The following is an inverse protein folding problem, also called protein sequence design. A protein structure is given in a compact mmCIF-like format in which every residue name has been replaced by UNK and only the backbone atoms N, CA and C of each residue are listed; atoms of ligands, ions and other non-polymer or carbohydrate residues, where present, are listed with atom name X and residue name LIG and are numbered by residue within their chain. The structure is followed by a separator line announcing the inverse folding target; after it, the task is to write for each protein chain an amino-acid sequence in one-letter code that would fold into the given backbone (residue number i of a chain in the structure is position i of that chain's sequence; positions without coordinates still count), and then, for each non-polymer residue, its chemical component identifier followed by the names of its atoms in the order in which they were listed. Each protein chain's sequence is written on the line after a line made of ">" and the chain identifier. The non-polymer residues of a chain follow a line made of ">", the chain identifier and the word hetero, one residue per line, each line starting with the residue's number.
data_IF_249623035605
#
_entry.id   IF_249623035605
#
_cell.length_a   1.000
_cell.length_b   1.000
_cell.length_c   1.000
_cell.angle_alpha   90.00
_cell.angle_beta   90.00
_cell.angle_gamma   90.00
#
_symmetry.space_group_name_H-M   'P 1'
#
loop_
_entity.id
_entity.type
_entity.pdbx_description
1 polymer ?
#
# COMPACT_ATOMS: atom_id res chain seq x y z
N UNK A 1 10.26 19.90 0.29
CA UNK A 1 8.91 19.02 -0.59
C UNK A 1 8.37 17.90 -0.09
N UNK A 2 7.01 18.58 -0.81
CA UNK A 2 6.27 17.13 -0.38
C UNK A 2 5.69 16.15 -1.45
N UNK A 3 5.92 15.09 -1.39
CA UNK A 3 5.10 14.03 -2.77
C UNK A 3 4.16 13.49 -1.80
N UNK A 4 2.91 13.08 -2.35
CA UNK A 4 2.00 12.08 -2.04
C UNK A 4 2.03 10.90 -2.88
N UNK A 5 1.34 10.26 -2.16
CA UNK A 5 0.92 8.79 -2.90
C UNK A 5 -0.31 8.66 -2.67
N UNK A 6 -1.05 8.75 -3.25
CA UNK A 6 -2.74 8.26 -2.93
C UNK A 6 -2.97 6.83 -2.99
N UNK A 7 -3.45 6.20 -3.24
CA UNK A 7 -3.42 4.84 -3.12
C UNK A 7 -4.92 4.05 -2.64
N UNK A 8 -5.18 3.57 -3.38
CA UNK A 8 -6.95 2.85 -3.15
C UNK A 8 -6.52 1.34 -2.76
N UNK A 9 -7.03 0.77 -2.01
CA UNK A 9 -7.24 -0.53 -1.08
C UNK A 9 -8.39 -1.18 -2.37
N UNK A 10 -7.88 -2.53 -2.20
CA UNK A 10 -8.63 -4.02 -2.13
C UNK A 10 -8.80 -4.04 -3.75
N UNK A 11 -8.07 -3.11 -4.58
CA UNK A 11 -8.46 -3.27 -6.39
C UNK A 11 -8.72 -4.65 -6.45
N UNK A 12 -9.63 -4.77 -7.40
CA UNK A 12 -10.36 -6.30 -8.12
C UNK A 12 -10.94 -7.24 -7.05
N UNK A 13 -11.58 -6.76 -5.44
CA UNK A 13 -12.31 -6.98 -4.80
C UNK A 13 -13.43 -7.12 -5.31
N UNK A 14 -14.40 -6.65 -6.07
CA UNK A 14 -15.51 -5.80 -6.65
C UNK A 14 -15.42 -4.94 -7.51
N UNK A 15 -16.94 -5.15 -8.35
CA UNK A 15 -16.80 -4.08 -9.68
C UNK A 15 -16.53 -2.71 -9.13
N UNK A 16 -17.48 -2.34 -8.03
CA UNK A 16 -17.36 -0.77 -7.67
C UNK A 16 -16.28 -0.47 -7.23
N UNK A 17 -15.33 -1.16 -6.44
CA UNK A 17 -13.84 -0.67 -6.34
C UNK A 17 -13.34 -0.81 -7.10
N UNK A 18 -13.42 -1.70 -8.38
CA UNK A 18 -12.62 -1.32 -9.43
C UNK A 18 -12.58 0.04 -10.90
N UNK A 19 -13.79 0.18 -10.07
CA UNK A 19 -14.91 0.99 -11.55
C UNK A 19 -14.03 2.65 -10.96
N UNK A 20 -14.22 2.68 -9.19
CA UNK A 20 -14.11 3.83 -8.72
C UNK A 20 -12.35 4.44 -8.74
N UNK A 21 -11.44 3.10 -8.55
CA UNK A 21 -10.27 3.10 -8.53
C UNK A 21 -10.09 3.62 -10.34
N UNK A 22 -10.35 3.25 -11.20
CA UNK A 22 -10.38 3.32 -12.60
C UNK A 22 -10.87 5.27 -12.89
N UNK A 23 -12.25 5.86 -12.26
CA UNK A 23 -12.58 6.93 -12.42
C UNK A 23 -11.56 7.79 -11.52
N UNK A 24 -11.46 7.72 -10.01
CA UNK A 24 -10.36 8.39 -9.29
C UNK A 24 -9.01 8.71 -9.79
N UNK A 25 -8.48 7.59 -10.66
CA UNK A 25 -7.10 7.65 -11.03
C UNK A 25 -7.61 8.46 -12.42
N UNK A 26 -8.45 8.70 -13.83
CA UNK A 26 -8.51 9.22 -14.79
C UNK A 26 -8.49 10.87 -14.33
N UNK A 27 -9.30 10.57 -13.31
CA UNK A 27 -9.25 12.29 -12.75
C UNK A 27 -8.33 12.76 -12.21
N UNK A 28 -7.33 11.76 -12.29
CA UNK A 28 -6.02 12.84 -11.73
C UNK A 28 -5.38 12.42 -9.66
N UNK A 29 -6.26 11.98 -9.03
CA UNK A 29 -6.33 11.75 -7.44
C UNK A 29 -5.24 10.57 -7.45
N UNK A 30 -6.40 9.60 -7.58
CA UNK A 30 -5.24 8.08 -7.49
C UNK A 30 -3.74 7.96 -8.57
N UNK A 31 -2.84 7.84 -7.36
CA UNK A 31 -1.97 7.66 -8.30
C UNK A 31 -1.35 5.79 -8.27
N UNK A 32 -1.80 5.49 -7.16
CA UNK A 32 -1.05 3.85 -7.13
C UNK A 32 -2.70 3.17 -6.25
N UNK A 33 -2.51 1.68 -6.97
CA UNK A 33 -3.59 0.59 -5.94
C UNK A 33 -2.91 -0.67 -5.92
N UNK A 34 -3.65 -1.13 -4.88
CA UNK A 34 -2.84 -2.36 -4.59
C UNK A 34 -4.14 -3.04 -4.61
N UNK A 35 -3.38 -4.37 -5.65
CA UNK A 35 -4.44 -5.24 -6.52
C UNK A 35 -4.66 -6.62 -5.33
N UNK A 36 -5.39 -6.96 -5.33
CA UNK A 36 -5.82 -8.26 -4.85
C UNK A 36 -5.94 -9.73 -5.47
N UNK A 37 -4.52 -10.05 -6.06
CA UNK A 37 -4.67 -11.44 -6.73
C UNK A 37 -5.23 -12.27 -6.96
N UNK A 38 -6.16 -13.01 -5.74
CA UNK A 38 -6.78 -13.71 -5.78
C UNK A 38 -8.06 -13.41 -5.44
N UNK A 39 -8.84 -11.87 -5.57
CA UNK A 39 -9.73 -11.52 -5.38
C UNK A 39 -10.80 -11.93 -6.59
N UNK A 40 -12.49 -11.85 -6.27
CA UNK A 40 -13.24 -12.65 -7.68
C UNK A 40 -13.17 -11.90 -9.22
N UNK A 41 -12.81 -9.98 -8.50
CA UNK A 41 -12.32 -9.55 -9.70
C UNK A 41 -11.27 -9.02 -10.23
N UNK A 42 -10.37 -9.50 -9.97
CA UNK A 42 -8.83 -9.76 -10.34
C UNK A 42 -8.82 -9.22 -11.47
N UNK A 43 -9.43 -9.76 -12.43
CA UNK A 43 -9.14 -9.94 -14.20
C UNK A 43 -9.77 -8.87 -14.84
N UNK A 44 -10.77 -8.17 -13.96
CA UNK A 44 -10.94 -6.65 -14.57
C UNK A 44 -10.12 -5.91 -14.10
N UNK A 45 -9.68 -5.85 -12.75
CA UNK A 45 -8.52 -4.93 -11.96
C UNK A 45 -7.10 -4.82 -12.72
N UNK A 46 -7.07 -6.56 -13.39
CA UNK A 46 -5.39 -5.89 -14.31
C UNK A 46 -5.81 -5.52 -15.91
N UNK A 47 -7.29 -5.53 -16.34
CA UNK A 47 -7.58 -5.17 -17.51
C UNK A 47 -7.85 -3.83 -17.53
N UNK A 48 -7.76 -3.00 -16.12
CA UNK A 48 -7.73 -1.72 -15.89
C UNK A 48 -6.33 -1.27 -15.79
N UNK A 49 -5.58 -2.18 -15.24
CA UNK A 49 -3.84 -1.43 -14.91
C UNK A 49 -3.28 -1.43 -16.04
N UNK A 50 -3.43 -2.60 -17.22
CA UNK A 50 -3.04 -2.31 -18.42
C UNK A 50 -3.66 -1.22 -19.07
N UNK A 51 -4.58 -0.96 -19.20
CA UNK A 51 -5.17 0.31 -20.07
C UNK A 51 -4.66 1.27 -19.26
N UNK A 52 -4.43 1.77 -18.13
CA UNK A 52 -4.19 3.06 -17.35
C UNK A 52 -2.37 2.79 -16.76
N UNK A 53 -1.57 2.57 -17.82
CA UNK A 53 -0.06 2.58 -17.31
C UNK A 53 0.68 3.37 -15.96
N UNK A 54 -0.03 4.52 -16.62
CA UNK A 54 0.53 5.57 -15.14
C UNK A 54 -0.48 5.34 -14.12
N UNK A 55 -1.37 4.09 -13.45
CA UNK A 55 -1.57 3.75 -12.46
C UNK A 55 -0.46 2.81 -11.86
N UNK A 56 0.28 3.04 -10.85
CA UNK A 56 0.93 2.40 -10.06
C UNK A 56 0.41 1.22 -9.49
N UNK A 57 0.30 -0.07 -9.90
CA UNK A 57 0.00 -1.24 -9.55
C UNK A 57 0.50 -1.92 -8.77
N UNK A 58 0.58 -2.32 -7.13
CA UNK A 58 1.12 -3.03 -6.51
C UNK A 58 0.54 -4.70 -6.07
N UNK A 59 1.16 -5.16 -5.48
CA UNK A 59 0.34 -6.38 -4.66
C UNK A 59 0.01 -6.29 -3.20
N UNK A 60 -1.25 -6.09 -3.07
CA UNK A 60 -2.06 -6.31 -1.66
C UNK A 60 -2.09 -7.42 -1.00
N UNK A 61 -1.05 -8.48 -0.54
CA UNK A 61 -0.97 -9.27 -0.18
C UNK A 61 -2.00 -9.64 1.08
N UNK A 62 -2.82 -10.87 0.54
CA UNK A 62 -4.32 -10.67 1.58
C UNK A 62 -3.76 -12.80 2.24
N UNK A 63 -3.85 -12.46 3.56
CA UNK A 63 -3.34 -13.69 3.83
C UNK A 63 -4.67 -13.62 5.25
N UNK A 64 -5.36 -13.20 5.00
CA UNK A 64 -7.04 -13.40 6.11
C UNK A 64 -8.01 -12.94 5.32
N UNK A 65 -9.28 -13.42 5.44
CA UNK A 65 -10.35 -13.29 5.15
C UNK A 65 -11.30 -11.92 5.95
N UNK A 66 -11.51 -12.41 7.57
CA UNK A 66 -12.35 -11.56 7.98
C UNK A 66 -12.02 -11.26 9.71
N UNK A 67 -10.64 -12.04 9.95
CA UNK A 67 -10.05 -11.72 11.12
C UNK A 67 -9.02 -11.54 11.23
N UNK A 68 -8.28 -10.54 11.16
CA UNK A 68 -6.47 -9.80 11.03
C UNK A 68 -5.98 -10.37 12.67
N UNK A 69 -6.90 -10.00 13.58
CA UNK A 69 -5.98 -9.79 15.12
C UNK A 69 -5.83 -11.73 14.96
N UNK A 70 -7.10 -12.82 14.64
CA UNK A 70 -6.96 -13.71 15.01
C UNK A 70 -5.99 -14.18 14.07
N UNK A 71 -6.01 -14.16 12.80
CA UNK A 71 -4.65 -14.60 11.74
C UNK A 71 -3.52 -14.28 12.57
N UNK A 72 -3.43 -13.36 13.03
CA UNK A 72 -1.82 -12.26 13.13
C UNK A 72 -1.63 -13.48 14.53
N UNK A 73 -2.58 -13.34 15.72
CA UNK A 73 -1.79 -14.56 16.56
C UNK A 73 -1.47 -15.74 16.43
N UNK A 74 -2.59 -16.27 15.55
CA UNK A 74 -2.13 -17.88 14.60
C UNK A 74 -0.26 -17.55 14.19
N UNK A 75 0.03 -17.13 13.45
CA UNK A 75 1.01 -16.69 12.75
C UNK A 75 1.89 -16.21 13.49
N UNK A 76 1.95 -15.92 14.57
CA UNK A 76 2.53 -15.52 15.53
C UNK A 76 3.00 -17.26 16.28
N UNK A 77 2.28 -17.78 16.64
CA UNK A 77 2.35 -18.55 17.72
C UNK A 77 2.35 -20.21 16.95
N UNK A 78 1.78 -20.60 16.16
CA UNK A 78 1.60 -21.74 15.29
C UNK A 78 3.01 -22.19 14.23
N UNK A 79 4.13 -22.09 14.94
CA UNK A 79 5.08 -22.71 13.80
C UNK A 79 4.89 -23.17 12.17
N UNK A 80 4.37 -24.37 12.31
CA UNK A 80 3.69 -25.04 11.83
C UNK A 80 2.97 -25.00 10.46
N UNK A 81 2.53 -23.66 10.71
CA UNK A 81 1.81 -22.88 9.57
C UNK A 81 2.96 -22.25 8.80
N UNK A 82 4.11 -21.88 8.81
CA UNK A 82 4.55 -20.79 8.57
C UNK A 82 5.31 -21.39 7.13
N UNK A 83 5.19 -22.64 6.86
CA UNK A 83 5.91 -23.11 5.15
C UNK A 83 4.27 -23.33 4.74
N UNK A 84 3.41 -23.40 5.02
CA UNK A 84 1.97 -23.09 4.01
C UNK A 84 2.03 -21.43 3.92
N UNK A 85 2.31 -20.70 4.80
CA UNK A 85 2.19 -19.35 4.67
C UNK A 85 2.98 -18.67 4.01
N UNK A 86 4.85 -19.35 3.51
CA UNK A 86 5.47 -19.04 2.96
C UNK A 86 5.04 -19.40 1.42
N UNK A 87 4.70 -20.46 1.17
CA UNK A 87 3.97 -21.21 -0.14
C UNK A 87 2.78 -20.37 -0.52
N UNK A 88 1.98 -19.95 0.30
CA UNK A 88 0.98 -18.84 0.13
C UNK A 88 1.40 -17.46 -0.27
N UNK A 89 2.50 -17.05 0.05
CA UNK A 89 3.33 -16.06 -0.17
C UNK A 89 3.44 -15.71 -1.54
N UNK A 90 4.21 -16.77 -1.59
CA UNK A 90 5.25 -17.12 -2.79
C UNK A 90 3.94 -17.52 -4.09
N UNK A 91 2.85 -17.88 -3.89
CA UNK A 91 2.15 -18.11 -4.57
C UNK A 91 1.13 -16.78 -5.49
N UNK A 92 0.83 -15.86 -4.65
CA UNK A 92 0.72 -14.66 -4.59
C UNK A 92 1.69 -13.68 -5.63
N UNK A 93 2.77 -13.78 -4.91
CA UNK A 93 3.83 -13.14 -5.83
C UNK A 93 3.90 -13.74 -7.23
N UNK A 94 3.92 -14.70 -7.45
CA UNK A 94 4.15 -15.66 -8.62
C UNK A 94 2.78 -15.11 -9.60
N UNK A 95 1.77 -15.15 -9.01
CA UNK A 95 0.33 -14.69 -9.87
C UNK A 95 0.22 -13.35 -9.88
N UNK A 96 1.08 -12.72 -9.13
CA UNK A 96 0.90 -11.02 -9.18
C UNK A 96 1.89 -10.62 -10.66
N UNK A 97 3.59 -11.96 -11.48
CA UNK A 97 4.32 -11.65 -12.04
C UNK A 97 3.12 -12.28 -13.35
N UNK A 98 2.86 -13.25 -13.51
CA UNK A 98 1.51 -13.94 -14.10
C UNK A 98 0.86 -13.22 -15.14
N UNK A 99 0.65 -12.07 -14.34
CA UNK A 99 -0.61 -11.09 -14.53
C UNK A 99 -0.03 -9.86 -15.40
N UNK A 100 1.40 -10.10 -16.06
CA UNK A 100 1.99 -8.80 -16.72
C UNK A 100 2.12 -7.46 -16.44
N UNK A 101 2.39 -7.82 -14.83
CA UNK A 101 2.21 -6.39 -13.97
C UNK A 101 3.64 -6.32 -13.38
N UNK A 102 3.87 -4.75 -13.80
CA UNK A 102 5.52 -4.52 -13.47
C UNK A 102 5.40 -4.75 -11.48
N UNK A 103 6.89 -5.29 -10.63
CA UNK A 103 6.83 -5.44 -9.57
C UNK A 103 6.86 -4.18 -8.48
N UNK A 104 6.32 -3.48 -8.58
CA UNK A 104 6.72 -2.09 -8.07
C UNK A 104 6.74 -1.54 -6.81
N UNK A 105 5.58 -2.10 -6.21
CA UNK A 105 5.49 -2.20 -4.31
C UNK A 105 4.59 -3.47 -4.19
N UNK A 106 4.62 -3.67 -2.51
CA UNK A 106 3.43 -4.33 -1.76
C UNK A 106 3.43 -3.78 -0.65
N UNK A 107 2.32 -4.11 -0.37
CA UNK A 107 1.87 -3.97 0.82
C UNK A 107 0.54 -5.48 1.60
N UNK A 108 -0.54 -4.91 2.11
CA UNK A 108 -0.91 -5.95 2.86
C UNK A 108 -2.22 -5.66 3.37
N UNK A 109 -3.15 -6.65 3.17
CA UNK A 109 -4.95 -6.14 3.55
C UNK A 109 -4.67 -6.59 5.33
N UNK A 110 -5.42 -5.62 5.65
CA UNK A 110 -5.38 -4.94 7.38
C UNK A 110 -3.45 -5.41 7.86
N UNK A 111 -2.65 -4.46 6.75
CA UNK A 111 -1.72 -4.36 7.57
C UNK A 111 -0.46 -5.50 7.51
N UNK A 112 -0.77 -6.47 7.24
CA UNK A 112 -0.62 -7.77 7.90
C UNK A 112 0.75 -8.17 7.31
N UNK A 113 1.14 -7.74 6.23
CA UNK A 113 2.65 -7.56 6.04
C UNK A 113 3.42 -7.22 7.09
N UNK A 114 3.36 -6.07 7.90
CA UNK A 114 3.91 -5.65 8.97
C UNK A 114 4.28 -6.82 10.08
N UNK A 115 3.34 -7.50 10.15
CA UNK A 115 3.75 -8.61 11.22
C UNK A 115 4.88 -9.35 11.15
N UNK A 116 5.54 -9.80 12.11
CA UNK A 116 6.90 -9.92 12.12
C UNK A 116 7.26 -11.34 11.35
N UNK A 117 6.33 -12.56 11.68
CA UNK A 117 6.72 -13.61 11.15
C UNK A 117 6.60 -13.23 9.53
N UNK A 118 5.11 -12.55 8.76
CA UNK A 118 4.48 -12.40 7.42
C UNK A 118 5.61 -11.53 7.18
N UNK A 119 6.30 -10.39 7.22
CA UNK A 119 7.60 -9.81 6.95
C UNK A 119 8.55 -10.72 6.81
N UNK A 120 8.92 -11.00 7.59
CA UNK A 120 9.91 -12.00 7.49
C UNK A 120 10.01 -12.85 6.32
N UNK A 121 9.04 -13.85 6.05
CA UNK A 121 8.57 -14.68 4.83
C UNK A 121 8.84 -13.83 3.75
N UNK A 122 7.96 -12.49 3.68
CA UNK A 122 7.56 -12.03 2.49
C UNK A 122 8.48 -11.61 2.04
N UNK A 123 9.61 -10.13 2.53
CA UNK A 123 10.76 -9.78 2.41
C UNK A 123 11.67 -10.07 1.35
N UNK A 124 12.59 -11.52 1.55
CA UNK A 124 13.14 -12.15 0.79
C UNK A 124 12.73 -12.57 -0.85
N UNK A 125 11.49 -12.94 -0.64
CA UNK A 125 10.30 -13.47 -1.87
C UNK A 125 10.38 -12.26 -2.85
N UNK A 126 9.40 -11.39 -2.20
CA UNK A 126 9.14 -10.11 -2.51
C UNK A 126 10.81 -9.64 -3.08
N UNK A 127 11.59 -9.19 -2.68
CA UNK A 127 13.18 -8.79 -3.44
C UNK A 127 13.46 -9.39 -4.00
N UNK A 128 13.45 -11.05 -4.43
CA UNK A 128 13.48 -11.66 -4.99
C UNK A 128 12.49 -12.09 -6.96
N UNK A 129 11.20 -11.23 -6.09
CA UNK A 129 10.21 -10.72 -7.28
C UNK A 129 10.56 -9.65 -7.81
N UNK A 130 11.59 -8.50 -7.94
CA UNK A 130 11.62 -7.61 -8.30
C UNK A 130 10.95 -6.48 -7.53
N UNK A 131 10.24 -6.17 -6.52
CA UNK A 131 9.40 -5.43 -5.36
C UNK A 131 10.51 -4.81 -4.95
N UNK A 132 10.27 -3.19 -5.50
CA UNK A 132 11.48 -2.13 -4.78
C UNK A 132 10.68 -1.07 -3.52
N UNK A 133 9.60 -1.19 -3.38
CA UNK A 133 9.16 -0.52 -2.45
C UNK A 133 7.94 -0.91 -1.28
N UNK A 134 7.62 -0.69 -0.10
CA UNK A 134 6.77 -1.48 0.66
C UNK A 134 6.19 -0.27 1.43
N UNK A 135 4.66 -0.49 2.20
CA UNK A 135 3.44 0.77 2.64
C UNK A 135 4.90 0.34 4.08
N UNK A 136 5.08 1.49 4.70
CA UNK A 136 5.11 1.44 6.48
C UNK A 136 4.67 2.42 6.82
N UNK A 137 3.65 1.87 7.93
CA UNK A 137 2.28 2.13 8.23
C UNK A 137 2.55 3.46 9.47
N UNK A 138 3.11 4.47 9.73
CA UNK A 138 3.50 5.26 10.72
C UNK A 138 2.39 6.56 10.50
N UNK A 139 1.32 6.46 11.15
CA UNK A 139 0.74 7.73 11.21
C UNK A 139 0.92 8.25 12.03
N UNK A 140 0.81 9.89 11.93
CA UNK A 140 1.44 10.80 12.88
C UNK A 140 -0.38 11.11 13.36
N UNK A 141 -0.29 11.70 14.82
CA UNK A 141 -1.59 11.70 15.76
C UNK A 141 -1.33 11.32 17.21
N UNK A 142 -2.70 11.99 17.77
CA UNK A 142 -2.49 11.38 18.99
C UNK A 142 -1.85 9.88 19.62
N UNK A 143 -1.45 9.78 20.71
CA UNK A 143 -1.26 8.41 21.29
C UNK A 143 -2.58 7.55 21.11
N UNK A 144 -2.44 6.27 20.86
CA UNK A 144 -3.50 5.61 20.21
C UNK A 144 -2.38 3.98 20.25
N UNK A 145 -3.35 2.67 20.89
CA UNK A 145 -2.71 1.75 20.89
C UNK A 145 -2.33 0.71 19.31
N UNK A 146 -3.38 1.05 18.02
CA UNK A 146 -2.88 0.49 17.22
C UNK A 146 -1.70 1.14 16.25
N UNK A 147 -2.02 2.66 15.99
CA UNK A 147 -1.20 3.26 15.78
C UNK A 147 0.06 3.30 15.63
N UNK A 148 0.37 2.79 17.27
CA UNK A 148 1.69 2.85 17.75
C UNK A 148 2.06 1.33 17.65
N UNK A 149 1.28 -0.05 17.46
CA UNK A 149 1.89 -1.06 17.28
C UNK A 149 2.14 -0.90 15.70
N UNK A 150 1.69 -0.44 15.07
CA UNK A 150 1.76 -0.58 13.35
C UNK A 150 3.51 0.29 13.31
N UNK A 151 3.68 1.76 13.99
CA UNK A 151 5.31 2.52 14.41
C UNK A 151 6.19 1.86 14.53
N UNK A 152 5.88 0.88 15.78
CA UNK A 152 6.73 0.06 16.10
C UNK A 152 7.30 -1.15 15.64
N UNK A 153 6.02 -1.90 14.70
CA UNK A 153 6.40 -2.98 13.81
C UNK A 153 6.98 -2.34 12.57
N UNK A 154 7.04 -1.08 11.78
CA UNK A 154 7.52 -0.33 10.66
C UNK A 154 9.19 -0.29 10.98
N UNK A 155 9.55 0.55 12.31
CA UNK A 155 10.44 1.08 12.78
C UNK A 155 11.31 0.01 12.62
N UNK A 156 11.07 -1.75 13.13
CA UNK A 156 11.74 -2.66 13.09
C UNK A 156 12.31 -3.28 12.11
N UNK A 157 10.99 -3.20 10.62
CA UNK A 157 11.28 -3.48 9.32
C UNK A 157 12.40 -2.42 8.80
N UNK A 158 12.63 -1.02 9.13
CA UNK A 158 13.29 0.24 8.31
C UNK A 158 14.71 -0.49 8.04
N UNK A 159 15.70 -1.26 8.84
CA UNK A 159 16.81 -1.59 8.54
C UNK A 159 17.10 -2.92 7.68
N UNK A 160 16.10 -3.86 7.64
CA UNK A 160 16.12 -5.11 6.60
C UNK A 160 15.65 -4.54 5.06
N UNK A 161 14.84 -3.30 5.08
CA UNK A 161 14.14 -2.54 4.32
C UNK A 161 15.29 -2.03 3.48
N UNK A 162 16.18 -0.98 4.08
CA UNK A 162 17.08 -0.41 3.97
C UNK A 162 18.40 -0.89 2.97
N UNK A 163 19.12 -2.29 3.77
CA UNK A 163 19.57 -3.39 3.62
C UNK A 163 19.71 -4.14 2.20
N UNK A 164 18.23 -4.20 1.57
CA UNK A 164 17.94 -4.57 0.26
C UNK A 164 17.81 -3.62 -0.50
N UNK A 165 17.70 -2.23 0.25
CA UNK A 165 16.84 -0.99 -1.59
C UNK A 165 15.90 -1.17 -1.52
N UNK A 166 14.96 -1.41 -0.62
CA UNK A 166 13.58 -1.43 -0.26
C UNK A 166 13.24 0.00 0.04
N UNK A 167 12.35 0.27 -0.54
CA UNK A 167 11.76 2.33 -0.25
C UNK A 167 10.78 1.81 0.25
N UNK A 168 10.90 2.68 1.17
CA UNK A 168 9.25 2.59 2.53
C UNK A 168 8.87 4.93 1.70
N UNK A 169 7.53 4.97 2.35
CA UNK A 169 6.97 5.90 2.92
C UNK A 169 7.39 6.75 3.86
N UNK A 170 7.76 7.79 4.07
CA UNK A 170 8.18 8.23 6.04
C UNK A 170 6.84 8.69 6.30
N UNK A 171 5.11 9.00 6.32
CA UNK A 171 4.18 9.03 6.91
C UNK A 171 3.57 7.97 5.96
N UNK A 172 2.33 7.48 6.90
CA UNK A 172 1.14 7.14 6.40
C UNK A 172 -0.12 7.06 6.53
N UNK A 173 -1.17 7.75 6.07
CA UNK A 173 -2.52 8.07 6.09
C UNK A 173 -3.47 7.09 6.29
N UNK A 174 -4.34 7.06 6.76
CA UNK A 174 -5.49 6.11 6.63
C UNK A 174 -6.20 5.33 7.78
N UNK A 175 -5.00 5.35 8.53
CA UNK A 175 -5.21 4.02 9.62
C UNK A 175 -6.34 4.44 10.30
N UNK A 176 -6.51 5.50 10.99
CA UNK A 176 -7.32 6.26 11.94
C UNK A 176 -8.66 6.67 11.19
N UNK A 177 -8.50 6.81 10.09
CA UNK A 177 -9.88 7.16 9.36
C UNK A 177 -10.63 5.41 8.61
N UNK A 178 -9.52 4.75 8.71
CA UNK A 178 -10.40 3.39 7.99
C UNK A 178 -11.68 2.82 8.12
N UNK A 179 -12.52 2.88 6.77
CA UNK A 179 -13.83 2.85 6.92
C UNK A 179 -14.62 4.38 6.85
N UNK A 180 -13.94 5.45 7.14
CA UNK A 180 -14.54 6.54 7.14
C UNK A 180 -13.93 7.61 6.67
N UNK A 181 -13.20 7.34 5.21
CA UNK A 181 -12.44 8.25 4.30
C UNK A 181 -13.53 8.89 3.57
N UNK A 182 -13.88 10.14 4.11
CA UNK A 182 -14.71 11.06 3.32
C UNK A 182 -13.97 12.04 2.45
N UNK A 183 -14.78 12.98 2.11
CA UNK A 183 -14.13 14.27 1.30
C UNK A 183 -13.52 15.28 2.14
N UNK A 184 -14.08 15.23 3.10
CA UNK A 184 -13.92 16.29 4.12
C UNK A 184 -12.17 15.95 5.24
N UNK A 185 -12.16 14.53 5.10
CA UNK A 185 -11.56 13.62 6.16
C UNK A 185 -10.59 13.98 5.06
N UNK A 186 -10.39 13.59 3.95
CA UNK A 186 -9.11 13.64 2.88
C UNK A 186 -8.41 14.98 2.81
N UNK A 187 -9.40 16.55 2.44
CA UNK A 187 -8.87 17.75 2.55
C UNK A 187 -8.32 18.07 3.74
N UNK A 188 -9.12 17.53 4.89
CA UNK A 188 -7.88 17.73 6.10
C UNK A 188 -6.70 17.03 6.28
N UNK A 189 -6.52 15.94 5.80
CA UNK A 189 -5.38 15.01 5.93
C UNK A 189 -4.47 16.35 4.57
N UNK A 190 -4.84 16.55 3.73
CA UNK A 190 -4.24 17.28 2.55
C UNK A 190 -3.36 18.40 3.39
N UNK A 191 -4.28 19.29 3.71
CA UNK A 191 -3.91 20.39 4.18
C UNK A 191 -2.84 20.22 5.44
N UNK A 192 -2.56 19.12 6.27
CA UNK A 192 -1.85 18.98 7.57
C UNK A 192 -0.30 17.70 6.71
N UNK A 193 -0.62 17.46 5.72
CA UNK A 193 1.04 16.64 4.92
C UNK A 193 2.57 17.11 5.60
N UNK A 194 3.06 16.46 6.24
CA UNK A 194 4.54 17.09 6.35
C UNK A 194 5.22 16.92 5.17
N UNK A 195 6.57 17.66 5.23
CA UNK A 195 7.43 17.53 4.28
C UNK A 195 7.53 15.95 4.14
N UNK A 196 8.39 15.41 2.83
CA UNK A 196 9.17 14.56 2.90
C UNK A 196 7.84 13.29 1.78
N UNK A 197 7.96 11.79 1.66
CA UNK A 197 6.87 11.22 1.34
C UNK A 197 5.88 10.90 2.00
N UNK A 198 4.80 11.22 2.00
CA UNK A 198 3.66 10.77 2.46
C UNK A 198 2.61 9.82 1.80
N UNK A 199 1.75 8.47 1.77
CA UNK A 199 0.87 8.38 1.70
C UNK A 199 -0.24 8.35 2.00
N UNK A 200 -1.25 8.51 1.31
CA UNK A 200 -2.86 8.23 2.09
C UNK A 200 -3.58 7.28 1.29
N UNK A 201 -4.04 6.27 2.17
CA UNK A 201 -4.94 5.36 1.57
C UNK A 201 -5.73 5.01 2.41
N UNK A 202 -6.80 4.55 1.02
CA UNK A 202 -8.73 4.25 1.28
C UNK A 202 -9.14 3.01 0.76
N UNK A 203 -10.01 2.84 1.13
CA UNK A 203 -10.83 1.59 0.35
C UNK A 203 -11.92 1.92 -0.56
N UNK A 204 -11.89 2.77 -1.54
CA UNK A 204 -12.67 2.79 -2.72
C UNK A 204 -13.77 1.84 -2.73
N UNK A 205 -15.40 2.63 -2.57
CA UNK A 205 -16.33 1.41 -2.48
C UNK A 205 -16.34 1.03 -1.51
N UNK A 206 -15.91 0.86 -0.40
CA UNK A 206 -16.21 0.49 1.40
C UNK A 206 -16.46 1.74 2.11
N UNK A 207 -15.83 2.75 1.37
CA UNK A 207 -16.12 4.35 2.67
C UNK A 207 -17.32 4.82 2.23
N UNK A 208 -18.09 5.58 3.45
CA UNK A 208 -19.28 5.75 3.39
C UNK A 208 -19.71 6.76 2.31
N UNK A 209 -18.73 7.62 1.27
CA UNK A 209 -19.30 8.78 0.51
C UNK A 209 -18.07 8.18 -0.76
N UNK A 210 -18.55 8.32 -2.18
CA UNK A 210 -17.85 8.64 -3.04
C UNK A 210 -16.94 9.38 -3.05
N UNK A 211 -15.42 9.71 -3.08
CA UNK A 211 -14.86 10.57 -2.89
C UNK A 211 -14.66 11.88 -4.53
N UNK A 212 -15.35 13.20 -4.34
CA UNK A 212 -15.09 14.32 -5.70
C UNK A 212 -13.55 14.83 -5.52
N UNK A 213 -13.06 14.32 -6.63
CA UNK A 213 -11.55 14.43 -6.90
C UNK A 213 -11.38 16.22 -7.25
N UNK A 214 -12.41 16.81 -7.55
CA UNK A 214 -11.73 18.26 -7.92
C UNK A 214 -11.95 18.80 -6.84
N UNK A 215 -12.52 19.02 -5.31
CA UNK A 215 -11.96 19.95 -4.49
C UNK A 215 -10.76 19.65 -4.07
N UNK A 216 -10.21 18.12 -3.49
CA UNK A 216 -8.95 17.84 -3.75
C UNK A 216 -7.89 17.80 -4.27
N UNK A 217 -7.73 17.84 -5.26
CA UNK A 217 -6.97 18.14 -6.52
C UNK A 217 -6.64 20.26 -6.69
N UNK A 218 -7.41 20.88 -6.06
CA UNK A 218 -7.29 21.86 -5.82
C UNK A 218 -6.49 22.15 -4.26
N UNK A 219 -6.65 21.63 -3.35
CA UNK A 219 -5.98 21.53 -2.69
C UNK A 219 -4.38 21.36 -2.84
N UNK A 220 -4.51 19.65 -3.43
CA UNK A 220 -2.77 19.40 -3.99
C UNK A 220 -1.99 20.92 -4.72
N UNK A 221 -2.99 21.02 -5.62
CA UNK A 221 -2.42 22.53 -6.36
C UNK A 221 -2.21 23.53 -5.58
N UNK A 222 -3.00 24.51 -4.86
CA UNK A 222 -2.26 25.22 -3.48
C UNK A 222 -1.45 24.79 -2.71
N UNK A 223 -1.16 23.58 -2.45
CA UNK A 223 -0.32 23.27 -1.47
C UNK A 223 0.78 22.82 -1.99
N UNK A 224 1.23 22.83 -3.31
CA UNK A 224 2.25 22.35 -3.93
C UNK A 224 2.88 21.09 -4.31
N UNK A 225 1.57 19.99 -3.73
CA UNK A 225 2.19 18.68 -3.28
C UNK A 225 2.06 17.91 -4.84
N UNK A 226 3.19 17.47 -4.70
CA UNK A 226 3.68 16.39 -5.76
C UNK A 226 3.21 15.46 -6.19
N UNK A 227 1.95 14.75 -6.81
CA UNK A 227 1.41 13.54 -6.40
C UNK A 227 2.00 12.55 -7.19
N UNK A 228 2.37 10.83 -6.17
CA UNK A 228 2.83 9.93 -7.18
C UNK A 228 4.22 10.15 -6.15
N UNK A 229 5.24 8.79 -6.43
CA UNK A 229 5.95 8.51 -5.88
C UNK A 229 7.18 9.39 -6.24
N UNK A 230 8.12 9.89 -5.51
CA UNK A 230 9.49 10.55 -5.85
C UNK A 230 10.19 9.41 -6.73
N UNK A 231 11.10 10.20 -8.26
CA UNK A 231 11.61 9.76 -9.10
C UNK A 231 12.62 8.78 -7.45
N UNK A 232 12.94 7.44 -8.10
CA UNK A 232 13.76 6.15 -7.38
C UNK A 232 14.89 7.04 -7.10
N UNK A 233 16.00 7.67 -6.04
CA UNK A 233 17.26 7.86 -5.90
C UNK A 233 18.30 6.90 -6.72
N UNK A 234 18.84 7.47 -7.34
CA UNK A 234 20.11 6.76 -8.34
C UNK A 234 20.82 6.22 -7.10
N UNK A 235 20.95 5.10 -7.36
CA UNK A 235 21.90 4.42 -6.37
C UNK A 235 23.72 5.34 -6.45
N UNK A 236 24.02 5.73 -5.39
CA UNK A 236 25.39 6.27 -5.26
C UNK A 236 26.10 5.51 -5.43
N UNK A 237 27.07 5.44 -6.82
CA UNK A 237 28.21 4.68 -6.78
C UNK A 237 29.02 4.17 -6.11
N UNK A 238 28.98 2.90 -5.75
CA UNK A 238 29.96 1.86 -4.77
C UNK A 238 31.16 2.84 -4.89
N UNK A 239 31.14 3.32 -3.76
CA UNK A 239 32.95 4.13 -2.57
C UNK A 239 34.00 2.90 -3.08
N UNK A 240 34.46 3.62 -4.80
CA UNK A 240 35.96 3.08 -4.90
C UNK A 240 36.72 2.19 -3.95
N UNK A 241 36.99 1.20 -3.21
CA UNK A 241 37.70 0.83 -1.91
C UNK A 241 39.34 1.39 -2.88
#
# INVERSE_FOLDING_TARGET
>A
MKHLIVTADDFGRSPAVNAAVERLHCAGLVTQASLMVRAAHAAEAVAIAHRQPALRTGLHLTLCDHDPARAGLRYFFRRKTHAALALEIAAQLTRFHALGLAPTYWDGHAHLHLHPTIFRLTLPIAHAHGFRATRLVREPGPPALLPWIFQALSRRALPALRGLGIAGTDHVFGLRATGRVTGAVFARLLEQLPEGTSEIYFHPGAEPAALDPAPLLEIVRRRGIQLGAPPAKTPSAPLRA
#
